data_IF_805388472308
#
_entry.id   IF_805388472308
#
_cell.length_a   1.000
_cell.length_b   1.000
_cell.length_c   1.000
_cell.angle_alpha   90.00
_cell.angle_beta   90.00
_cell.angle_gamma   90.00
#
_symmetry.space_group_name_H-M   'P 1'
#
loop_
_entity.id
_entity.type
_entity.pdbx_description
1 polymer ?
#
# COMPACT_ATOMS: atom_id res chain seq x y z
N UNK A 1 -25.25 -29.24 37.28
CA UNK A 1 -24.07 -29.19 37.72
C UNK A 1 -22.75 -29.42 37.10
N UNK A 2 -22.33 -28.38 35.86
CA UNK A 2 -21.35 -29.08 35.15
C UNK A 2 -20.04 -27.89 35.02
N UNK A 3 -19.03 -27.69 35.38
CA UNK A 3 -17.82 -27.15 36.42
C UNK A 3 -17.15 -26.53 34.75
N UNK A 4 -17.03 -24.85 34.87
CA UNK A 4 -17.17 -23.96 33.69
C UNK A 4 -15.79 -23.64 34.29
N UNK A 5 -14.28 -24.27 33.22
CA UNK A 5 -12.90 -24.59 33.89
C UNK A 5 -13.01 -22.56 32.78
N UNK A 6 -12.23 -22.04 34.06
CA UNK A 6 -11.63 -20.57 33.21
C UNK A 6 -10.64 -20.34 32.52
N UNK A 7 -10.29 -19.97 31.35
CA UNK A 7 -8.67 -20.36 30.25
C UNK A 7 -8.72 -18.92 31.00
N UNK A 8 -7.40 -18.43 31.51
CA UNK A 8 -6.71 -17.35 31.71
C UNK A 8 -5.86 -17.00 30.34
N UNK A 9 -6.20 -16.13 30.16
CA UNK A 9 -4.86 -15.77 28.75
C UNK A 9 -4.40 -14.18 28.91
N UNK A 10 -3.84 -13.59 29.17
CA UNK A 10 -3.17 -12.34 30.12
C UNK A 10 -2.34 -11.35 29.25
N UNK A 11 -2.55 -10.30 29.54
CA UNK A 11 -1.90 -9.08 29.14
C UNK A 11 -1.36 -8.75 27.90
N UNK A 12 -1.52 -7.35 27.23
CA UNK A 12 -0.99 -6.37 27.08
C UNK A 12 -1.18 -5.15 28.30
N UNK A 13 0.00 -4.87 28.73
CA UNK A 13 -0.16 -3.26 29.46
C UNK A 13 -0.30 -2.32 28.51
N UNK A 14 -1.43 -1.64 29.56
CA UNK A 14 -1.34 0.25 28.84
C UNK A 14 -2.51 0.54 29.09
N UNK A 15 -3.17 1.13 30.31
CA UNK A 15 -4.08 2.06 30.87
C UNK A 15 -5.15 0.86 31.10
N UNK A 16 -5.68 1.04 32.30
CA UNK A 16 -6.40 0.04 32.76
C UNK A 16 -7.93 -0.34 31.91
N UNK A 17 -8.09 -0.63 31.37
CA UNK A 17 -9.67 -0.96 30.61
C UNK A 17 -9.48 -2.41 30.56
N UNK A 18 -9.93 -3.17 31.26
CA UNK A 18 -10.14 -4.73 30.71
C UNK A 18 -11.63 -4.81 30.16
N UNK A 19 -11.17 -5.81 28.80
CA UNK A 19 -12.45 -6.00 27.97
C UNK A 19 -12.75 -7.26 28.29
N UNK A 20 -13.70 -7.53 28.44
CA UNK A 20 -14.66 -8.98 28.59
C UNK A 20 -15.20 -9.20 27.45
N UNK A 21 -14.89 -10.31 26.75
CA UNK A 21 -15.63 -11.09 25.78
C UNK A 21 -16.16 -12.20 26.21
N UNK A 22 -17.78 -12.27 26.36
CA UNK A 22 -18.70 -12.93 26.64
C UNK A 22 -19.67 -13.66 25.54
N UNK A 23 -19.35 -14.79 24.97
CA UNK A 23 -19.94 -15.05 23.75
C UNK A 23 -20.73 -15.60 24.10
N UNK A 24 -22.58 -15.81 23.90
CA UNK A 24 -23.50 -16.15 24.19
C UNK A 24 -24.14 -17.18 23.27
N UNK A 25 -24.75 -17.99 23.41
CA UNK A 25 -25.06 -19.27 22.43
C UNK A 25 -25.89 -18.96 21.56
N UNK A 26 -26.36 -17.58 21.45
CA UNK A 26 -27.42 -17.23 20.25
C UNK A 26 -27.20 -15.71 19.52
N UNK A 27 -25.55 -15.98 18.98
CA UNK A 27 -24.91 -15.07 17.87
C UNK A 27 -24.40 -13.53 18.16
N UNK A 28 -25.03 -12.91 19.08
CA UNK A 28 -24.83 -11.35 19.86
C UNK A 28 -23.68 -11.55 20.41
N UNK A 29 -22.33 -10.91 19.81
CA UNK A 29 -20.95 -10.29 20.64
C UNK A 29 -21.79 -8.97 21.52
N UNK A 30 -21.92 -9.05 22.58
CA UNK A 30 -21.97 -7.79 23.66
C UNK A 30 -20.60 -7.24 24.03
N UNK A 31 -20.19 -6.32 24.18
CA UNK A 31 -19.11 -5.47 24.64
C UNK A 31 -19.43 -4.56 25.92
N UNK A 32 -18.90 -5.51 26.36
CA UNK A 32 -19.36 -4.21 28.25
C UNK A 32 -17.94 -3.67 28.50
N UNK A 33 -17.73 -2.76 29.26
CA UNK A 33 -16.83 -1.86 29.76
C UNK A 33 -17.07 -1.51 31.05
N UNK A 34 -16.12 -1.62 32.46
CA UNK A 34 -16.49 -1.26 33.54
C UNK A 34 -15.51 -0.50 34.04
N UNK A 35 -16.22 0.91 34.25
CA UNK A 35 -15.57 2.23 34.65
C UNK A 35 -15.11 1.69 36.43
N UNK A 36 -14.39 2.60 36.50
CA UNK A 36 -13.58 2.51 38.30
C UNK A 36 -14.63 2.05 39.29
N UNK A 37 -15.82 2.53 38.92
CA UNK A 37 -16.28 2.92 40.63
C UNK A 37 -17.68 1.88 40.48
N UNK A 38 -17.52 0.59 39.38
CA UNK A 38 -19.00 0.00 40.07
C UNK A 38 -20.02 0.05 38.94
N UNK A 39 -20.27 1.08 38.64
CA UNK A 39 -21.22 1.49 38.07
C UNK A 39 -21.96 1.33 36.81
N UNK A 40 -23.25 0.61 36.57
CA UNK A 40 -23.69 -0.77 35.67
C UNK A 40 -24.17 0.88 34.41
N UNK A 41 -23.24 1.42 33.38
CA UNK A 41 -23.73 2.38 32.33
C UNK A 41 -25.03 1.87 31.61
N UNK A 42 -25.98 1.77 31.54
CA UNK A 42 -26.73 0.72 30.71
C UNK A 42 -27.69 1.62 29.73
N UNK A 43 -26.46 1.57 28.54
CA UNK A 43 -27.21 1.94 27.40
C UNK A 43 -28.60 1.87 26.84
N UNK A 44 -29.48 2.81 26.73
CA UNK A 44 -31.03 3.05 26.10
C UNK A 44 -30.76 2.90 24.58
N UNK A 45 -30.95 2.09 24.06
CA UNK A 45 -31.22 2.01 22.68
C UNK A 45 -32.45 2.70 22.17
N UNK A 46 -32.70 4.22 22.00
CA UNK A 46 -33.28 5.01 21.28
C UNK A 46 -33.44 4.27 19.60
N UNK A 47 -33.64 3.30 19.53
CA UNK A 47 -34.14 2.78 18.14
C UNK A 47 -35.46 3.18 17.95
N UNK A 48 -35.58 5.01 17.64
CA UNK A 48 -37.01 4.81 16.74
C UNK A 48 -37.00 4.73 15.52
N UNK A 49 -37.71 3.68 14.78
CA UNK A 49 -37.97 3.34 13.58
C UNK A 49 -38.35 4.69 12.82
N UNK A 50 -37.84 4.23 11.58
CA UNK A 50 -38.52 5.06 10.45
C UNK A 50 -37.74 6.71 10.34
N UNK A 51 -36.70 6.65 9.72
CA UNK A 51 -36.08 7.64 8.83
C UNK A 51 -35.24 7.03 7.87
N UNK A 52 -35.76 6.78 6.45
CA UNK A 52 -35.01 6.27 5.43
C UNK A 52 -34.06 7.34 5.25
N UNK A 53 -32.32 6.69 5.94
CA UNK A 53 -31.42 7.53 5.23
C UNK A 53 -30.44 6.77 4.48
N UNK A 54 -31.00 6.67 3.64
CA UNK A 54 -29.65 5.92 2.56
C UNK A 54 -28.49 6.55 2.47
N UNK A 55 -27.61 6.24 2.79
CA UNK A 55 -26.19 6.53 3.00
C UNK A 55 -26.04 5.25 2.00
N UNK A 56 -26.06 5.60 1.01
CA UNK A 56 -25.15 5.30 -0.55
C UNK A 56 -23.45 5.19 0.18
N UNK A 57 -23.16 4.13 0.86
CA UNK A 57 -21.96 3.75 1.02
C UNK A 57 -21.46 2.79 -0.06
N UNK A 58 -21.28 3.34 -1.25
CA UNK A 58 -20.48 2.58 -1.94
C UNK A 58 -19.36 1.91 -1.75
N UNK A 59 -19.57 0.80 -1.58
CA UNK A 59 -18.56 -0.02 -0.87
C UNK A 59 -17.67 -0.41 -2.44
N UNK A 60 -16.75 0.70 -2.52
CA UNK A 60 -15.47 0.06 -3.80
C UNK A 60 -14.47 -0.99 -3.45
N UNK A 61 -15.55 -2.66 -3.91
CA UNK A 61 -14.72 -3.71 -3.38
C UNK A 61 -13.36 -3.85 -4.74
N UNK A 62 -12.25 -4.57 -4.02
CA UNK A 62 -10.84 -4.48 -4.37
C UNK A 62 -10.76 -5.70 -5.14
N UNK A 63 -10.60 -5.28 -6.38
CA UNK A 63 -10.40 -6.50 -7.40
C UNK A 63 -9.09 -6.64 -8.18
N UNK A 64 -8.76 -7.98 -7.42
CA UNK A 64 -7.36 -8.35 -7.44
C UNK A 64 -6.73 -8.77 -8.88
N UNK A 65 -8.01 -9.44 -9.54
CA UNK A 65 -7.61 -10.08 -10.80
C UNK A 65 -7.65 -9.06 -12.02
N UNK A 66 -8.46 -7.98 -12.05
CA UNK A 66 -8.14 -6.44 -12.83
C UNK A 66 -6.74 -5.75 -12.52
N UNK A 67 -6.48 -5.60 -11.18
CA UNK A 67 -5.15 -5.10 -10.50
C UNK A 67 -3.88 -5.80 -11.38
N UNK A 68 -4.41 -7.26 -11.32
CA UNK A 68 -3.19 -8.14 -11.91
C UNK A 68 -3.15 -7.97 -13.68
N UNK A 69 -3.82 -8.38 -14.18
CA UNK A 69 -4.01 -8.09 -15.85
C UNK A 69 -3.93 -6.97 -15.97
N UNK A 70 -4.07 -5.62 -15.33
CA UNK A 70 -3.31 -4.07 -15.55
C UNK A 70 -2.07 -4.25 -15.57
N UNK A 71 -1.42 -5.08 -14.50
CA UNK A 71 0.16 -4.73 -14.19
C UNK A 71 0.91 -5.99 -14.96
N UNK A 72 0.08 -6.87 -15.62
CA UNK A 72 0.83 -7.28 -16.78
C UNK A 72 0.74 -7.02 -17.87
N UNK A 73 -0.15 -6.31 -18.30
CA UNK A 73 -0.17 -5.19 -19.52
C UNK A 73 1.02 -4.17 -19.32
N UNK A 74 1.36 -3.32 -18.21
CA UNK A 74 2.26 -2.97 -17.66
C UNK A 74 3.71 -3.57 -18.08
N UNK A 75 3.78 -4.04 -17.56
CA UNK A 75 5.25 -5.22 -17.71
C UNK A 75 5.13 -5.32 -19.26
N UNK A 76 4.04 -5.99 -19.88
CA UNK A 76 4.65 -6.47 -21.05
C UNK A 76 4.98 -5.45 -22.38
N UNK A 77 4.16 -4.18 -22.12
CA UNK A 77 4.85 -3.30 -22.53
C UNK A 77 6.15 -2.37 -22.27
N UNK A 78 6.51 -2.57 -21.06
CA UNK A 78 7.50 -1.90 -20.90
C UNK A 78 8.60 -2.72 -20.95
N UNK A 79 8.97 -4.34 -21.45
CA UNK A 79 10.14 -5.10 -21.17
C UNK A 79 10.48 -4.76 -22.85
N UNK A 80 9.54 -4.49 -24.09
CA UNK A 80 9.87 -4.07 -25.17
C UNK A 80 10.29 -2.15 -25.26
N UNK A 81 10.39 -1.59 -23.92
CA UNK A 81 10.75 -0.65 -24.14
C UNK A 81 12.35 -0.02 -23.32
N UNK A 82 12.29 -1.02 -22.43
CA UNK A 82 13.28 -0.78 -21.48
C UNK A 82 15.24 -0.90 -22.79
N UNK A 83 15.24 -1.53 -23.47
CA UNK A 83 16.43 -2.09 -24.47
C UNK A 83 17.11 -3.02 -23.70
N UNK A 84 16.12 -3.59 -22.92
CA UNK A 84 16.52 -5.19 -22.55
C UNK A 84 17.53 -4.84 -21.54
N UNK A 85 17.46 -3.69 -20.44
CA UNK A 85 18.25 -3.66 -18.88
C UNK A 85 17.55 -3.75 -18.45
N UNK A 86 17.75 -4.92 -17.17
CA UNK A 86 16.85 -4.68 -15.60
C UNK A 86 16.45 -4.19 -15.21
N UNK A 87 17.65 -3.14 -14.75
CA UNK A 87 17.29 -2.10 -14.03
C UNK A 87 16.16 -1.13 -14.53
N UNK A 88 16.64 -0.79 -15.60
CA UNK A 88 15.81 0.50 -16.14
C UNK A 88 14.28 0.15 -16.78
N UNK A 89 14.37 -1.47 -16.74
CA UNK A 89 12.85 -1.54 -17.05
C UNK A 89 12.19 -1.75 -15.00
N UNK A 90 13.09 -2.47 -14.13
CA UNK A 90 12.06 -2.12 -12.44
C UNK A 90 11.93 -0.69 -12.54
N UNK A 91 12.16 0.41 -12.65
CA UNK A 91 12.37 1.54 -12.34
C UNK A 91 11.37 2.35 -13.22
N UNK A 92 11.27 2.10 -14.47
CA UNK A 92 9.82 2.41 -15.57
C UNK A 92 8.74 1.68 -15.42
N UNK A 93 8.54 0.21 -14.84
CA UNK A 93 7.73 -0.64 -14.30
C UNK A 93 7.37 -0.28 -13.14
N UNK A 94 8.21 0.42 -12.01
CA UNK A 94 7.69 0.98 -10.66
C UNK A 94 6.89 2.18 -10.88
N UNK A 95 7.48 3.06 -11.60
CA UNK A 95 7.02 4.54 -11.96
C UNK A 95 5.47 4.40 -12.90
N UNK A 96 5.24 3.41 -13.89
CA UNK A 96 4.28 3.39 -14.42
C UNK A 96 2.98 2.76 -13.25
N UNK A 97 3.51 1.79 -12.38
CA UNK A 97 2.58 1.57 -11.28
C UNK A 97 2.71 2.51 -10.41
N UNK A 98 3.35 3.43 -10.12
CA UNK A 98 2.98 4.22 -8.92
C UNK A 98 2.16 5.37 -9.21
N UNK A 99 1.76 5.57 -10.77
CA UNK A 99 1.18 6.52 -12.08
C UNK A 99 -0.04 6.18 -11.93
N UNK A 100 -0.38 4.15 -12.32
CA UNK A 100 -1.86 3.95 -12.02
C UNK A 100 -2.30 3.81 -10.48
N UNK A 101 -1.64 3.86 -9.62
CA UNK A 101 -2.10 3.37 -8.26
C UNK A 101 -2.45 4.78 -8.08
N UNK A 102 -1.90 6.12 -8.21
CA UNK A 102 -2.61 7.50 -8.48
C UNK A 102 -3.64 7.78 -8.83
N UNK A 103 -4.45 6.87 -9.53
CA UNK A 103 -5.59 6.78 -10.54
C UNK A 103 -6.79 6.00 -9.41
N UNK A 104 -6.23 5.63 -8.46
CA UNK A 104 -7.27 4.50 -7.44
C UNK A 104 -7.98 5.43 -6.63
N UNK A 105 -8.57 4.93 -5.77
CA UNK A 105 -8.89 5.35 -4.34
C UNK A 105 -7.83 5.00 -3.73
N UNK A 106 -7.39 6.10 -2.03
CA UNK A 106 -6.44 6.13 -1.47
C UNK A 106 -6.36 4.84 -0.84
N UNK A 107 -7.56 4.56 -0.71
CA UNK A 107 -7.85 3.04 0.42
C UNK A 107 -7.55 1.98 -0.27
N UNK A 108 -6.91 1.96 -1.62
CA UNK A 108 -6.90 0.97 -2.32
C UNK A 108 -5.11 0.62 -2.80
N UNK A 109 -4.49 1.73 -2.20
CA UNK A 109 -3.21 2.11 -2.77
C UNK A 109 -1.99 1.10 -2.23
N UNK A 110 -2.29 0.96 -0.89
CA UNK A 110 -1.45 -0.20 -0.83
C UNK A 110 -1.85 -1.82 -0.56
N UNK A 111 -2.68 -1.82 -1.21
CA UNK A 111 -3.36 -3.07 -1.56
C UNK A 111 -2.97 -3.62 -2.62
N UNK A 112 -2.85 -2.81 -3.87
CA UNK A 112 -1.76 -2.60 -5.33
C UNK A 112 -0.40 -2.69 -5.05
N UNK A 113 0.18 -1.89 -4.10
CA UNK A 113 1.25 -1.86 -4.38
C UNK A 113 2.34 -3.67 -2.97
N UNK A 114 1.48 -3.87 -2.45
CA UNK A 114 1.87 -4.96 -1.94
C UNK A 114 1.47 -5.97 -2.89
N UNK A 115 0.23 -6.17 -4.13
CA UNK A 115 0.37 -7.04 -4.91
C UNK A 115 1.25 -7.16 -6.07
N UNK A 116 2.11 -5.97 -6.42
CA UNK A 116 2.95 -5.29 -6.87
C UNK A 116 4.05 -5.78 -6.89
N UNK A 117 4.36 -5.67 -4.95
CA UNK A 117 6.13 -6.56 -5.06
C UNK A 117 5.79 -7.85 -4.55
N UNK A 118 4.75 -8.50 -4.50
CA UNK A 118 4.35 -10.05 -4.46
C UNK A 118 4.53 -11.10 -5.81
N UNK A 119 4.17 -10.22 -6.69
CA UNK A 119 4.00 -10.58 -8.10
C UNK A 119 5.08 -10.11 -9.33
N UNK A 120 5.05 -8.71 -9.01
CA UNK A 120 6.31 -7.88 -10.23
C UNK A 120 7.23 -7.49 -9.28
N UNK A 121 8.13 -6.88 -10.41
CA UNK A 121 9.29 -6.31 -9.87
C UNK A 121 9.66 -5.05 -9.34
N UNK A 122 8.14 -4.74 -8.73
CA UNK A 122 8.02 -3.40 -7.63
C UNK A 122 9.02 -2.36 -7.10
N UNK A 123 9.69 -1.47 -7.37
CA UNK A 123 10.74 -0.88 -5.82
C UNK A 123 9.88 0.52 -5.79
N UNK A 124 9.91 1.09 -4.79
CA UNK A 124 9.83 2.01 -4.15
C UNK A 124 10.60 3.22 -4.54
N UNK A 125 10.15 4.11 -4.45
CA UNK A 125 10.85 5.27 -5.33
C UNK A 125 12.44 5.87 -4.87
N UNK A 126 12.24 5.57 -3.16
CA UNK A 126 13.42 5.55 -2.68
C UNK A 126 14.49 4.45 -2.55
N UNK A 127 14.10 3.12 -2.91
CA UNK A 127 14.78 2.02 -3.36
C UNK A 127 15.87 2.28 -5.01
N UNK A 128 14.94 2.68 -5.72
CA UNK A 128 15.13 3.03 -6.77
C UNK A 128 16.45 4.42 -6.61
N UNK A 129 16.21 5.15 -6.15
CA UNK A 129 16.86 6.43 -5.91
C UNK A 129 18.39 6.03 -5.25
N UNK A 130 18.36 4.82 -4.37
CA UNK A 130 19.32 4.55 -3.65
C UNK A 130 20.43 3.62 -4.92
N UNK A 131 19.29 2.60 -5.33
CA UNK A 131 20.03 1.98 -6.58
C UNK A 131 20.87 3.36 -7.96
N UNK A 132 20.02 4.03 -8.37
CA UNK A 132 20.85 5.07 -9.41
C UNK A 132 21.95 5.71 -8.93
N UNK A 133 21.90 6.07 -7.30
CA UNK A 133 23.22 6.89 -6.38
C UNK A 133 24.43 5.21 -6.49
N UNK A 134 24.38 3.96 -6.32
CA UNK A 134 25.06 3.21 -6.00
C UNK A 134 25.89 2.97 -7.61
N UNK A 135 24.54 2.95 -8.50
CA UNK A 135 25.18 2.60 -10.39
C UNK A 135 26.56 4.12 -10.53
N UNK A 136 25.70 4.99 -9.94
CA UNK A 136 26.34 6.49 -10.29
C UNK A 136 27.64 6.38 -9.52
N UNK A 137 28.16 5.89 -8.62
CA UNK A 137 29.59 6.04 -7.99
C UNK A 137 30.23 4.88 -8.71
N UNK A 138 29.28 3.71 -9.44
CA UNK A 138 30.29 2.67 -10.12
C UNK A 138 30.77 3.56 -11.38
N UNK A 139 30.19 4.20 -11.71
CA UNK A 139 30.12 5.67 -13.46
C UNK A 139 29.22 4.91 -14.58
N UNK A 140 28.38 4.51 -14.17
CA UNK A 140 26.93 3.91 -15.41
C UNK A 140 25.51 5.41 -15.13
N UNK A 141 24.84 5.20 -15.61
CA UNK A 141 23.67 6.21 -15.90
C UNK A 141 22.63 5.71 -15.37
N UNK A 142 21.92 6.60 -15.10
CA UNK A 142 20.65 6.11 -14.69
C UNK A 142 19.60 5.38 -15.78
N UNK A 143 20.35 5.14 -16.74
CA UNK A 143 19.56 4.34 -17.50
C UNK A 143 20.12 2.75 -17.29
N UNK A 144 21.09 2.64 -16.44
CA UNK A 144 22.01 1.35 -16.38
C UNK A 144 23.12 1.40 -17.21
N UNK A 145 23.47 1.54 -17.87
CA UNK A 145 24.20 2.02 -18.71
C UNK A 145 25.86 2.55 -18.64
N UNK A 146 27.48 1.98 -18.84
CA UNK A 146 28.08 2.68 -19.01
C UNK A 146 27.86 4.24 -19.10
N UNK A 147 28.23 5.28 -18.69
CA UNK A 147 27.67 6.38 -19.05
C UNK A 147 27.94 6.99 -20.29
N UNK A 148 29.56 6.26 -20.96
CA UNK A 148 29.69 6.85 -22.53
C UNK A 148 29.39 5.90 -23.46
N UNK A 149 28.71 4.87 -22.84
CA UNK A 149 27.71 3.82 -24.29
C UNK A 149 26.62 3.58 -24.07
N UNK A 150 25.62 4.99 -23.16
CA UNK A 150 24.49 4.99 -23.35
C UNK A 150 24.08 5.32 -24.56
N UNK A 151 22.88 5.04 -25.31
CA UNK A 151 22.81 5.27 -26.40
C UNK A 151 21.74 6.79 -26.25
N UNK A 152 21.44 6.94 -25.26
CA UNK A 152 20.89 8.44 -24.96
C UNK A 152 22.04 9.70 -25.14
N UNK A 153 23.21 8.85 -25.16
CA UNK A 153 24.11 10.20 -24.78
C UNK A 153 24.34 10.72 -23.32
N UNK A 154 24.32 9.72 -22.77
CA UNK A 154 24.41 10.37 -20.93
C UNK A 154 26.44 11.00 -21.02
N UNK A 155 27.36 10.24 -21.71
CA UNK A 155 28.69 10.72 -21.54
C UNK A 155 28.92 12.04 -22.05
N UNK A 156 28.11 12.63 -22.20
CA UNK A 156 27.95 14.36 -22.78
C UNK A 156 27.75 15.08 -21.75
N UNK A 157 26.66 14.62 -20.53
CA UNK A 157 25.99 15.15 -19.49
C UNK A 157 26.91 15.08 -18.46
N UNK A 158 26.95 15.80 -17.61
CA UNK A 158 27.23 16.31 -16.39
C UNK A 158 26.76 15.02 -15.21
N UNK A 159 27.11 14.96 -14.20
CA UNK A 159 26.46 14.04 -12.93
C UNK A 159 25.05 14.19 -12.84
N UNK A 160 24.40 15.17 -13.90
CA UNK A 160 22.68 15.59 -13.13
C UNK A 160 21.90 14.88 -14.37
N UNK A 161 22.12 13.74 -15.09
CA UNK A 161 21.20 13.01 -15.39
C UNK A 161 20.00 12.57 -15.08
N UNK A 162 19.92 12.64 -13.99
CA UNK A 162 18.77 12.29 -12.68
C UNK A 162 17.63 13.34 -13.16
N UNK A 163 18.10 14.89 -13.24
CA UNK A 163 17.37 15.92 -13.07
C UNK A 163 16.47 16.69 -13.85
N UNK A 164 16.35 15.62 -15.35
CA UNK A 164 15.46 16.38 -16.06
C UNK A 164 13.83 16.40 -15.65
N UNK A 165 13.65 16.30 -14.59
CA UNK A 165 12.55 16.28 -14.02
C UNK A 165 11.57 17.79 -14.08
N UNK A 166 12.87 18.29 -13.88
CA UNK A 166 12.88 20.11 -13.79
C UNK A 166 13.34 20.83 -14.74
N UNK A 167 13.32 20.54 -16.49
CA UNK A 167 13.39 20.93 -17.61
C UNK A 167 11.90 21.50 -18.59
N UNK A 168 10.85 21.18 -17.52
CA UNK A 168 9.49 21.81 -18.40
C UNK A 168 9.10 23.08 -17.72
N UNK A 169 10.29 23.86 -17.37
CA UNK A 169 9.58 25.64 -17.52
C UNK A 169 8.65 25.69 -18.42
N UNK A 170 7.56 25.48 -18.71
CA UNK A 170 6.46 26.16 -19.97
C UNK A 170 6.48 27.50 -20.20
N UNK A 171 6.40 28.34 -20.76
CA UNK A 171 6.40 29.54 -20.96
C UNK A 171 4.77 30.00 -20.61
#
# INVERSE_FOLDING_TARGET
MSKMKNIMTSMSHGTGFLLFHKKTEKGNRFSFIQGPDGQEIKMKSCFDTDKDFQMSSDEVTFNADSVRSKLELLSEELMHRCGLVYELYQRRLSAAIDNFVSTLPTEQHLLVLELAREEFDYLSAEEIAEEIRRDAERGYCCHGFDRNCCPLGCGDLDDDCCDAADLMEEP
#
